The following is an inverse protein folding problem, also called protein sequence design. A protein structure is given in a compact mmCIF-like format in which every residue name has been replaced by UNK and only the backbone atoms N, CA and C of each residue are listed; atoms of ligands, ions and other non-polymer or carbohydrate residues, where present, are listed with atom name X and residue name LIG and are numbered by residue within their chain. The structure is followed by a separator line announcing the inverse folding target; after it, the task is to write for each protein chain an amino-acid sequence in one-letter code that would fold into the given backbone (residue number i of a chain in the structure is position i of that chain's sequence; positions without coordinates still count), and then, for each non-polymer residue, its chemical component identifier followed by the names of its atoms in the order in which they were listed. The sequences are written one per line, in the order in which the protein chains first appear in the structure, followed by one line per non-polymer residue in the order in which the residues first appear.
data_IF_853631893489
#
_entry.id   IF_853631893489
#
_cell.length_a   1.000
_cell.length_b   1.000
_cell.length_c   1.000
_cell.angle_alpha   90.00
_cell.angle_beta   90.00
_cell.angle_gamma   90.00
#
_symmetry.space_group_name_H-M   'P 1'
#
loop_
_entity.id
_entity.type
_entity.pdbx_description
1 polymer ?
#
# COMPACT_ATOMS: atom_id res chain seq x y z
N UNK A 1 -21.62 -22.43 -67.53
CA UNK A 1 -21.20 -22.31 -66.59
C UNK A 1 -21.88 -21.36 -65.50
N UNK A 2 -23.17 -20.67 -65.96
CA UNK A 2 -24.45 -20.07 -65.08
C UNK A 2 -24.62 -21.72 -63.67
N UNK A 3 -25.09 -22.67 -64.48
CA UNK A 3 -25.58 -24.01 -63.55
C UNK A 3 -24.77 -24.65 -62.64
N UNK A 4 -23.43 -24.46 -63.15
CA UNK A 4 -22.22 -24.82 -62.13
C UNK A 4 -22.19 -24.12 -60.59
N UNK A 5 -22.70 -22.71 -60.94
CA UNK A 5 -22.74 -21.71 -60.18
C UNK A 5 -23.13 -21.06 -59.26
N UNK A 6 -24.77 -22.14 -59.76
CA UNK A 6 -25.75 -21.83 -59.01
C UNK A 6 -25.83 -23.15 -58.13
N UNK A 7 -25.37 -23.89 -58.50
CA UNK A 7 -25.43 -25.55 -57.40
C UNK A 7 -23.89 -25.29 -56.37
N UNK A 8 -22.68 -25.02 -56.84
CA UNK A 8 -22.11 -24.33 -55.69
C UNK A 8 -22.23 -23.70 -54.91
N UNK A 9 -22.62 -22.23 -55.22
CA UNK A 9 -23.90 -21.36 -54.35
C UNK A 9 -24.25 -21.92 -53.18
N UNK A 10 -25.74 -22.95 -53.81
CA UNK A 10 -26.67 -23.50 -52.82
C UNK A 10 -25.49 -24.75 -51.92
N UNK A 11 -24.78 -25.23 -52.33
CA UNK A 11 -23.30 -26.42 -51.77
C UNK A 11 -22.47 -25.16 -50.55
N UNK A 12 -22.30 -24.04 -50.95
CA UNK A 12 -21.52 -22.89 -49.38
C UNK A 12 -22.16 -22.72 -48.77
N UNK A 13 -23.48 -22.03 -49.39
CA UNK A 13 -24.79 -21.79 -48.11
C UNK A 13 -25.07 -22.91 -47.10
N UNK A 14 -25.43 -23.83 -47.74
CA UNK A 14 -25.67 -25.38 -46.77
C UNK A 14 -24.63 -26.03 -45.60
N UNK A 15 -23.28 -25.61 -46.19
CA UNK A 15 -22.36 -25.86 -44.95
C UNK A 15 -22.60 -24.69 -44.10
N UNK A 16 -22.37 -23.37 -44.52
CA UNK A 16 -22.26 -22.14 -43.78
C UNK A 16 -23.54 -22.41 -42.79
N UNK A 17 -24.39 -22.85 -43.03
CA UNK A 17 -25.57 -22.96 -42.17
C UNK A 17 -25.06 -23.83 -41.18
N UNK A 18 -25.05 -25.00 -41.42
CA UNK A 18 -24.01 -26.13 -40.78
C UNK A 18 -23.53 -25.63 -39.68
N UNK A 19 -22.54 -24.79 -40.23
CA UNK A 19 -21.61 -23.77 -39.40
C UNK A 19 -21.72 -23.50 -38.35
N UNK A 20 -23.08 -22.43 -38.90
CA UNK A 20 -23.77 -21.61 -37.82
C UNK A 20 -24.52 -22.11 -36.37
N UNK A 21 -25.50 -23.23 -37.43
CA UNK A 21 -26.22 -24.45 -36.49
C UNK A 21 -25.22 -25.17 -35.13
N UNK A 22 -24.44 -25.32 -36.05
CA UNK A 22 -23.41 -26.22 -34.37
C UNK A 22 -22.66 -24.89 -33.53
N UNK A 23 -22.12 -23.99 -34.15
CA UNK A 23 -21.93 -22.72 -33.03
C UNK A 23 -22.72 -22.53 -32.27
N UNK A 24 -24.53 -22.40 -32.69
CA UNK A 24 -25.83 -22.04 -32.49
C UNK A 24 -25.86 -22.91 -30.79
N UNK A 25 -25.46 -24.98 -31.38
CA UNK A 25 -25.38 -25.68 -30.52
C UNK A 25 -24.04 -25.66 -29.71
N UNK A 26 -23.23 -25.97 -29.92
CA UNK A 26 -22.43 -25.31 -28.65
C UNK A 26 -22.47 -24.41 -27.86
N UNK A 27 -22.93 -22.96 -28.19
CA UNK A 27 -23.11 -21.91 -27.47
C UNK A 27 -24.26 -22.26 -26.51
N UNK A 28 -25.15 -23.14 -26.85
CA UNK A 28 -26.46 -23.26 -25.89
C UNK A 28 -25.38 -24.49 -25.07
N UNK A 29 -25.29 -25.38 -25.19
CA UNK A 29 -24.92 -26.59 -24.87
C UNK A 29 -23.88 -26.10 -23.60
N UNK A 30 -23.39 -24.97 -23.80
CA UNK A 30 -21.99 -23.80 -22.95
C UNK A 30 -22.39 -23.29 -22.13
N UNK A 31 -23.45 -22.75 -22.77
CA UNK A 31 -24.01 -21.68 -22.29
C UNK A 31 -24.07 -21.50 -20.31
N UNK A 32 -24.56 -22.54 -20.17
CA UNK A 32 -24.37 -22.53 -18.30
C UNK A 32 -23.25 -22.68 -17.81
N UNK A 33 -21.72 -23.56 -18.43
CA UNK A 33 -20.41 -23.04 -17.72
C UNK A 33 -19.84 -21.54 -18.50
N UNK A 34 -20.26 -21.09 -18.94
CA UNK A 34 -20.03 -19.94 -19.79
C UNK A 34 -20.28 -18.72 -18.90
N UNK A 35 -21.64 -18.97 -18.06
CA UNK A 35 -21.86 -18.55 -16.82
C UNK A 35 -21.47 -18.44 -15.07
N UNK A 36 -21.42 -20.11 -15.18
CA UNK A 36 -20.36 -20.14 -13.99
C UNK A 36 -18.88 -19.50 -13.77
N UNK A 37 -18.72 -19.73 -15.31
CA UNK A 37 -17.20 -18.76 -15.74
C UNK A 37 -16.76 -17.70 -15.28
N UNK A 38 -18.10 -17.19 -15.54
CA UNK A 38 -18.10 -15.39 -15.69
C UNK A 38 -19.02 -15.12 -13.74
N UNK A 39 -19.55 -16.26 -13.47
CA UNK A 39 -19.85 -15.49 -11.58
C UNK A 39 -18.45 -16.34 -10.80
N UNK A 40 -17.71 -17.28 -11.09
CA UNK A 40 -16.26 -17.39 -10.84
C UNK A 40 -15.08 -16.16 -10.57
N UNK A 41 -15.46 -15.37 -11.86
CA UNK A 41 -14.29 -14.69 -12.03
C UNK A 41 -15.04 -12.93 -11.36
N UNK A 42 -16.17 -12.81 -10.90
CA UNK A 42 -16.80 -11.84 -10.65
C UNK A 42 -16.62 -12.35 -8.94
N UNK A 43 -16.77 -13.67 -8.49
CA UNK A 43 -16.99 -13.84 -7.30
C UNK A 43 -15.14 -13.71 -6.41
N UNK A 44 -14.56 -14.11 -6.74
CA UNK A 44 -12.79 -13.93 -6.96
C UNK A 44 -12.83 -12.73 -7.19
N UNK A 45 -13.23 -11.57 -7.92
CA UNK A 45 -12.56 -10.18 -8.26
C UNK A 45 -13.43 -9.71 -5.98
N UNK A 46 -14.49 -10.29 -6.29
CA UNK A 46 -15.32 -9.62 -4.52
C UNK A 46 -14.38 -9.93 -3.81
N UNK A 47 -14.18 -11.26 -3.45
CA UNK A 47 -13.57 -11.81 -2.25
C UNK A 47 -11.74 -11.47 -2.13
N UNK A 48 -10.91 -11.19 -3.13
CA UNK A 48 -10.30 -10.16 -3.32
C UNK A 48 -10.36 -9.09 -2.75
N UNK A 49 -10.99 -8.47 -3.32
CA UNK A 49 -11.79 -6.99 -2.88
C UNK A 49 -11.81 -6.50 -1.45
N UNK A 50 -12.99 -7.57 -1.16
CA UNK A 50 -13.23 -7.70 0.59
C UNK A 50 -11.62 -8.45 1.65
N UNK A 51 -10.79 -9.13 1.09
CA UNK A 51 -9.97 -9.41 2.02
C UNK A 51 -8.54 -8.31 1.93
N UNK A 52 -8.46 -7.47 0.64
CA UNK A 52 -7.71 -6.29 0.78
C UNK A 52 -8.08 -5.32 1.77
N UNK A 53 -9.38 -4.94 1.78
CA UNK A 53 -10.21 -4.14 2.88
C UNK A 53 -9.62 -4.56 3.79
N UNK A 54 -10.23 -6.06 4.03
CA UNK A 54 -9.53 -6.09 6.01
C UNK A 54 -7.82 -6.31 6.04
N UNK A 55 -6.67 -6.34 5.12
CA UNK A 55 -5.75 -5.94 5.42
C UNK A 55 -5.17 -4.57 5.19
N UNK A 56 -5.71 -3.71 5.03
CA UNK A 56 -5.75 -1.96 4.80
C UNK A 56 -5.53 -1.94 6.02
N UNK A 57 -6.40 -2.74 7.26
CA UNK A 57 -5.85 -2.61 8.67
C UNK A 57 -4.57 -2.55 8.93
N UNK A 58 -3.69 -2.07 8.02
CA UNK A 58 -2.75 -1.63 9.06
C UNK A 58 -2.86 -0.89 10.25
N UNK A 59 -3.34 -1.79 11.04
CA UNK A 59 -2.94 -1.24 12.58
C UNK A 59 -2.37 0.59 12.32
N UNK A 60 -2.88 1.30 12.35
CA UNK A 60 -2.03 2.85 12.80
C UNK A 60 -1.38 2.49 13.98
N UNK A 61 -0.22 1.33 13.64
CA UNK A 61 1.09 1.63 14.87
C UNK A 61 1.27 2.77 14.49
N UNK A 62 0.71 3.85 15.48
CA UNK A 62 1.63 5.03 15.87
C UNK A 62 2.94 5.19 16.02
N UNK A 63 3.56 5.70 14.95
CA UNK A 63 5.10 5.41 15.03
C UNK A 63 5.19 6.09 16.01
N UNK A 64 6.20 5.39 16.74
CA UNK A 64 6.70 5.67 17.79
C UNK A 64 7.39 7.42 18.10
N UNK A 65 6.49 8.06 18.97
CA UNK A 65 7.04 9.41 18.54
C UNK A 65 7.59 9.96 19.71
N UNK A 66 8.44 11.05 19.80
CA UNK A 66 9.65 11.37 20.00
C UNK A 66 9.40 12.97 21.18
N UNK A 67 9.57 12.83 22.42
CA UNK A 67 9.15 13.93 22.95
C UNK A 67 10.29 14.37 23.70
N UNK A 68 10.21 15.64 24.31
CA UNK A 68 11.34 16.34 25.32
C UNK A 68 10.53 15.32 26.47
N UNK A 69 11.47 14.77 27.07
CA UNK A 69 11.50 14.98 28.43
C UNK A 69 11.25 16.09 29.57
N UNK A 70 11.04 16.30 30.83
CA UNK A 70 10.95 17.01 31.92
C UNK A 70 12.42 17.60 32.12
N UNK A 71 13.86 16.83 32.14
CA UNK A 71 14.81 17.11 32.19
C UNK A 71 15.37 17.86 30.77
N UNK A 72 15.23 17.46 29.60
CA UNK A 72 15.05 18.13 28.55
C UNK A 72 14.36 19.76 27.94
N UNK A 73 12.93 19.71 28.75
CA UNK A 73 12.47 20.97 28.96
C UNK A 73 12.42 22.21 29.79
N UNK A 74 13.17 21.99 30.71
CA UNK A 74 13.25 22.38 32.03
C UNK A 74 14.61 23.55 32.06
N UNK A 75 15.41 22.71 31.18
CA UNK A 75 16.99 23.46 31.10
C UNK A 75 17.25 24.06 30.33
N UNK A 76 17.58 25.83 30.55
CA UNK A 76 18.09 26.35 29.12
C UNK A 76 18.87 25.91 28.55
N UNK A 77 18.60 26.08 27.22
CA UNK A 77 19.77 25.63 25.93
C UNK A 77 20.90 25.92 26.03
N UNK A 78 21.47 27.48 26.96
CA UNK A 78 22.52 27.53 26.82
C UNK A 78 23.30 27.33 28.10
N UNK A 79 22.37 26.55 29.58
CA UNK A 79 22.92 25.94 30.31
C UNK A 79 23.26 24.43 29.94
N UNK A 80 22.26 23.71 28.96
CA UNK A 80 22.63 22.75 28.51
C UNK A 80 24.29 22.69 27.57
N UNK A 81 24.17 23.77 26.79
CA UNK A 81 25.68 23.75 25.84
C UNK A 81 26.62 24.26 26.77
N UNK A 82 26.29 25.07 27.99
CA UNK A 82 27.84 25.28 28.71
C UNK A 82 27.95 24.45 29.96
N UNK A 83 26.73 23.46 30.28
CA UNK A 83 27.06 22.67 31.43
C UNK A 83 26.86 21.40 31.30
N UNK A 84 26.07 20.94 30.24
CA UNK A 84 25.48 20.02 29.88
C UNK A 84 26.17 18.77 29.16
N UNK A 85 27.58 19.76 28.88
CA UNK A 85 28.73 18.89 27.45
C UNK A 85 27.84 18.83 26.68
N UNK A 86 26.56 19.36 26.40
CA UNK A 86 25.68 19.23 24.54
C UNK A 86 26.12 20.20 23.98
N UNK A 87 27.56 19.54 23.17
CA UNK A 87 27.51 20.73 22.13
C UNK A 87 27.22 19.40 20.72
N UNK A 88 26.91 20.34 19.78
CA UNK A 88 26.74 20.02 18.36
C UNK A 88 25.48 19.52 17.89
N UNK A 89 25.54 18.44 17.16
CA UNK A 89 24.26 17.78 16.82
C UNK A 89 23.17 17.55 17.91
N UNK A 90 23.35 16.84 18.80
CA UNK A 90 22.65 16.97 19.87
C UNK A 90 22.14 17.58 21.11
N UNK A 91 22.72 19.13 20.55
CA UNK A 91 21.86 20.56 21.48
C UNK A 91 20.95 20.33 19.80
N UNK A 92 21.32 20.60 18.76
CA UNK A 92 20.26 21.17 17.45
C UNK A 92 18.93 19.55 17.86
N UNK A 93 19.21 18.65 18.06
CA UNK A 93 18.10 17.74 18.29
C UNK A 93 17.14 18.32 19.18
N UNK A 94 17.88 18.96 20.27
CA UNK A 94 16.75 19.74 21.41
C UNK A 94 16.37 20.56 20.86
N UNK A 95 16.61 21.29 20.34
CA UNK A 95 16.51 22.89 19.30
C UNK A 95 15.31 22.39 18.45
N UNK A 96 15.55 21.61 17.99
CA UNK A 96 14.06 20.87 17.05
C UNK A 96 13.02 20.49 17.71
N UNK A 97 13.24 19.54 18.56
CA UNK A 97 12.28 19.34 18.92
C UNK A 97 11.64 20.37 19.91
N UNK A 98 11.78 21.23 20.88
CA UNK A 98 11.39 22.50 21.48
C UNK A 98 10.82 23.23 20.35
N UNK A 99 11.17 23.35 19.01
CA UNK A 99 10.32 24.13 17.74
C UNK A 99 8.90 23.27 17.12
N UNK A 100 8.96 22.16 17.42
CA UNK A 100 8.27 21.49 16.49
C UNK A 100 7.14 20.55 17.53
N UNK A 101 7.46 20.10 18.66
CA UNK A 101 6.92 19.33 19.59
C UNK A 101 7.38 17.88 19.48
N UNK A 102 6.10 17.13 19.48
CA UNK A 102 6.49 15.79 19.70
C UNK A 102 6.61 15.31 17.71
N UNK A 103 7.88 14.53 17.41
CA UNK A 103 8.23 13.57 16.15
C UNK A 103 8.49 12.11 16.54
N UNK A 104 7.82 12.00 14.68
CA UNK A 104 8.25 10.01 14.88
C UNK A 104 9.64 10.07 14.81
N UNK A 105 10.21 9.22 15.44
CA UNK A 105 11.05 9.06 15.99
C UNK A 105 12.34 8.15 14.58
N UNK A 106 11.72 7.74 13.52
CA UNK A 106 12.33 7.65 12.25
C UNK A 106 12.56 8.85 11.60
N UNK A 107 11.94 9.96 11.65
CA UNK A 107 12.07 11.06 11.20
C UNK A 107 13.42 11.59 11.73
N UNK A 108 13.38 12.11 12.85
CA UNK A 108 14.40 12.53 13.40
C UNK A 108 15.84 11.74 13.59
N UNK A 109 15.57 10.03 13.31
CA UNK A 109 17.02 9.20 13.34
C UNK A 109 17.46 9.29 11.49
N UNK A 110 16.21 9.94 10.69
CA UNK A 110 17.00 10.29 9.14
C UNK A 110 17.72 11.36 9.07
N UNK A 111 16.88 12.28 10.00
CA UNK A 111 17.88 13.79 10.01
C UNK A 111 18.90 13.99 10.74
N UNK A 112 19.16 13.74 12.02
CA UNK A 112 20.15 13.52 12.91
C UNK A 112 21.16 12.35 13.20
N UNK A 113 20.94 11.16 13.01
CA UNK A 113 21.48 9.74 12.73
C UNK A 113 20.73 9.34 13.79
N UNK A 114 20.50 7.49 13.78
CA UNK A 114 20.06 7.26 15.22
C UNK A 114 21.04 6.97 16.09
N UNK A 115 22.31 7.04 15.52
CA UNK A 115 23.50 7.00 17.12
C UNK A 115 22.59 8.32 18.14
N UNK A 116 22.95 9.42 17.79
CA UNK A 116 22.51 10.92 18.21
C UNK A 116 21.07 10.39 19.64
N UNK A 117 20.04 10.03 18.56
CA UNK A 117 18.59 10.09 18.97
C UNK A 117 19.49 8.33 20.23
N UNK A 118 19.79 7.46 20.10
CA UNK A 118 20.03 6.52 21.15
C UNK A 118 20.77 7.27 22.07
N UNK A 119 21.76 7.82 22.31
CA UNK A 119 22.62 8.31 22.95
C UNK A 119 21.37 9.37 24.09
N UNK A 120 20.81 10.62 23.58
CA UNK A 120 20.08 11.25 24.37
C UNK A 120 18.38 10.79 24.56
N UNK A 121 18.25 9.56 24.34
CA UNK A 121 17.31 8.64 25.34
C UNK A 121 17.79 7.66 25.97
N UNK A 122 19.49 7.49 25.98
CA UNK A 122 20.24 7.04 27.31
C UNK A 122 20.41 7.92 28.60
N UNK A 123 21.08 8.95 27.52
CA UNK A 123 20.78 10.51 28.78
C UNK A 123 19.44 11.22 29.55
N UNK A 124 18.68 10.12 29.15
CA UNK A 124 17.27 10.63 29.76
C UNK A 124 16.36 12.22 29.37
N UNK A 125 16.99 12.68 28.06
CA UNK A 125 16.42 14.31 27.51
C UNK A 125 15.81 13.87 26.75
N UNK A 126 15.43 12.76 25.78
CA UNK A 126 14.33 12.53 25.54
C UNK A 126 13.48 11.38 25.60
N UNK A 127 11.80 11.23 25.64
CA UNK A 127 11.31 10.17 25.80
C UNK A 127 10.81 9.50 24.40
N UNK A 128 10.56 8.55 24.50
CA UNK A 128 9.87 7.85 23.26
C UNK A 128 8.44 7.34 23.71
N UNK A 129 7.43 7.40 23.05
CA UNK A 129 5.82 7.32 23.84
C UNK A 129 5.40 7.08 22.29
#
# INVERSE_FOLDING_TARGET
MILVYSILQESATSVIEDIVNLLISLFSTYQLYILIAIGLIILYFVVTRLIFRGTIYKSARKEPMVTLSMSGRERSLEYLERFGEMKGVDAQVIRYLRKHGSLPKKQLEKTFGSKVIRRLIEKGMIRVV
#
